data_IF_347832380548
#
_entry.id   IF_347832380548
#
_cell.length_a   1.000
_cell.length_b   1.000
_cell.length_c   1.000
_cell.angle_alpha   90.00
_cell.angle_beta   90.00
_cell.angle_gamma   90.00
#
_symmetry.space_group_name_H-M   'P 1'
#
loop_
_entity.id
_entity.type
_entity.pdbx_description
1 polymer ?
#
# COMPACT_ATOMS: atom_id res chain seq x y z
N UNK A 1 9.50 -30.67 -33.53
CA UNK A 1 8.75 -30.70 -32.56
C UNK A 1 9.34 -30.38 -30.92
N UNK A 2 8.91 -28.44 -30.70
CA UNK A 2 10.13 -28.48 -29.46
C UNK A 2 9.14 -28.33 -28.39
N UNK A 3 8.37 -29.17 -28.01
CA UNK A 3 7.74 -29.83 -26.42
C UNK A 3 8.83 -29.79 -25.25
N UNK A 4 8.77 -28.56 -24.49
CA UNK A 4 9.45 -28.98 -23.17
C UNK A 4 9.66 -26.89 -22.48
N UNK A 5 9.70 -26.16 -23.31
CA UNK A 5 10.02 -24.86 -22.22
C UNK A 5 8.58 -24.43 -22.05
N UNK A 6 7.93 -23.99 -20.87
CA UNK A 6 6.77 -23.39 -20.60
C UNK A 6 6.91 -22.10 -21.46
N UNK A 7 6.09 -21.64 -22.32
CA UNK A 7 6.57 -20.41 -22.91
C UNK A 7 6.39 -18.75 -21.85
N UNK A 8 6.79 -17.99 -22.20
CA UNK A 8 7.21 -16.60 -21.33
C UNK A 8 5.61 -16.07 -20.45
N UNK A 9 4.65 -16.12 -21.60
CA UNK A 9 3.34 -16.27 -21.36
C UNK A 9 2.48 -17.03 -20.38
N UNK A 10 3.01 -18.41 -20.24
CA UNK A 10 2.46 -19.78 -19.52
C UNK A 10 3.01 -19.16 -17.97
N UNK A 11 4.59 -18.84 -17.94
CA UNK A 11 4.89 -18.31 -16.75
C UNK A 11 4.63 -17.51 -15.93
N UNK A 12 3.95 -16.46 -16.55
CA UNK A 12 3.83 -15.07 -16.31
C UNK A 12 2.60 -15.59 -15.61
N UNK A 13 1.64 -16.26 -16.35
CA UNK A 13 0.60 -15.82 -15.58
C UNK A 13 0.39 -17.07 -14.72
N UNK A 14 1.31 -17.92 -14.58
CA UNK A 14 1.20 -19.25 -13.72
C UNK A 14 2.01 -18.37 -12.49
N UNK A 15 3.18 -17.93 -12.17
CA UNK A 15 3.62 -16.84 -11.38
C UNK A 15 2.42 -15.87 -10.52
N UNK A 16 1.86 -14.59 -11.65
CA UNK A 16 0.59 -14.00 -11.31
C UNK A 16 -0.07 -14.63 -10.48
N UNK A 17 -0.82 -15.67 -10.98
CA UNK A 17 -1.70 -16.38 -10.08
C UNK A 17 -1.37 -16.93 -8.76
N UNK A 18 -0.01 -17.47 -8.83
CA UNK A 18 0.53 -17.73 -7.42
C UNK A 18 0.57 -16.21 -5.95
N UNK A 19 1.41 -15.48 -7.33
CA UNK A 19 1.29 -14.17 -6.50
C UNK A 19 -0.04 -13.90 -5.81
N UNK A 20 -0.54 -13.40 -6.82
CA UNK A 20 -1.97 -12.71 -5.68
C UNK A 20 -3.04 -14.31 -4.97
N UNK A 21 -2.34 -15.18 -5.18
CA UNK A 21 -3.17 -16.49 -4.24
C UNK A 21 -2.62 -15.85 -2.77
N UNK A 22 -1.21 -15.86 -2.85
CA UNK A 22 0.01 -15.66 -1.74
C UNK A 22 -0.51 -13.81 -1.12
N UNK A 23 -0.79 -13.50 -1.70
CA UNK A 23 -0.94 -11.92 -1.55
C UNK A 23 -2.80 -12.06 -1.01
N UNK A 24 -3.60 -12.56 -1.11
CA UNK A 24 -4.80 -12.85 -0.55
C UNK A 24 -4.60 -13.29 0.66
N UNK A 25 -3.47 -14.92 0.76
CA UNK A 25 -3.41 -15.33 2.18
C UNK A 25 -3.02 -14.30 3.26
N UNK A 26 -2.36 -13.47 2.53
CA UNK A 26 -1.15 -12.84 3.47
C UNK A 26 -2.41 -11.15 4.22
N UNK A 27 -3.35 -10.98 3.22
CA UNK A 27 -3.93 -10.12 3.75
C UNK A 27 -5.31 -10.44 4.70
N UNK A 28 -5.72 -12.39 4.77
CA UNK A 28 -6.81 -12.86 5.57
C UNK A 28 -6.16 -13.08 6.60
N UNK A 29 -4.66 -13.50 6.54
CA UNK A 29 -3.78 -13.33 8.01
C UNK A 29 -3.24 -11.94 8.72
N UNK A 30 -3.51 -11.11 8.21
CA UNK A 30 -3.48 -9.44 8.73
C UNK A 30 -4.97 -9.32 9.23
N UNK A 31 -6.06 -10.14 8.74
CA UNK A 31 -7.19 -9.84 9.54
C UNK A 31 -7.50 -10.70 10.91
N UNK A 32 -7.47 -12.03 10.43
CA UNK A 32 -6.92 -12.98 11.47
C UNK A 32 -6.37 -12.27 12.90
N UNK A 33 -4.90 -11.63 12.57
CA UNK A 33 -4.11 -11.03 13.33
C UNK A 33 -4.82 -10.08 14.52
N UNK A 34 -5.67 -8.98 13.34
CA UNK A 34 -6.09 -7.99 14.03
C UNK A 34 -7.12 -8.11 14.68
N UNK A 35 -7.82 -9.60 14.44
CA UNK A 35 -9.01 -10.07 15.29
C UNK A 35 -8.79 -10.36 16.52
N UNK A 36 -7.81 -11.56 16.55
CA UNK A 36 -6.99 -11.97 17.19
C UNK A 36 -6.88 -10.80 18.80
N UNK A 37 -6.03 -9.69 18.37
CA UNK A 37 -5.77 -8.37 19.31
C UNK A 37 -6.98 -8.22 19.89
N UNK A 38 -8.01 -7.68 18.80
CA UNK A 38 -9.74 -7.38 19.53
C UNK A 38 -9.78 -8.37 20.56
N UNK A 39 -10.03 -9.46 20.50
CA UNK A 39 -10.55 -10.82 21.76
C UNK A 39 -9.46 -10.62 22.54
N UNK A 40 -8.36 -10.35 22.36
CA UNK A 40 -7.27 -9.91 23.56
C UNK A 40 -7.55 -8.90 24.01
N UNK A 41 -7.73 -7.70 24.08
CA UNK A 41 -7.99 -6.41 24.11
C UNK A 41 -9.33 -6.37 25.07
N UNK A 42 -10.72 -6.94 24.53
CA UNK A 42 -11.58 -7.18 24.83
C UNK A 42 -11.87 -8.40 26.05
N UNK A 43 -10.48 -9.39 26.64
CA UNK A 43 -10.74 -10.35 27.69
C UNK A 43 -11.40 -11.40 27.21
N UNK A 44 -12.18 -11.69 26.40
CA UNK A 44 -12.77 -12.96 25.67
C UNK A 44 -12.12 -13.88 25.57
N UNK A 45 -10.66 -14.09 25.47
CA UNK A 45 -9.53 -15.08 25.32
C UNK A 45 -8.56 -15.00 26.47
N UNK A 46 -8.08 -15.96 26.99
CA UNK A 46 -6.55 -16.46 28.23
C UNK A 46 -6.20 -15.80 27.42
N UNK A 47 -4.87 -15.39 28.22
CA UNK A 47 -3.50 -15.27 27.59
C UNK A 47 -2.81 -16.43 26.89
N UNK A 48 -3.15 -17.47 27.55
CA UNK A 48 -2.25 -18.70 26.92
C UNK A 48 -3.23 -19.09 25.74
N UNK A 49 -4.50 -18.99 25.60
CA UNK A 49 -4.91 -19.54 24.20
C UNK A 49 -4.89 -18.11 23.18
N UNK A 50 -4.67 -17.49 23.44
CA UNK A 50 -4.29 -16.31 22.70
C UNK A 50 -2.85 -16.45 22.29
N UNK A 51 -2.12 -16.48 23.25
CA UNK A 51 -0.39 -16.70 23.10
C UNK A 51 -0.33 -17.97 22.29
N UNK A 52 -0.67 -19.03 22.20
CA UNK A 52 -0.70 -20.28 21.30
C UNK A 52 -1.68 -19.75 20.24
N UNK A 53 -2.24 -19.75 19.40
CA UNK A 53 -2.62 -18.93 18.21
C UNK A 53 -1.93 -18.26 17.48
N UNK A 54 -1.51 -16.94 18.23
CA UNK A 54 -0.67 -15.69 17.70
C UNK A 54 0.67 -16.99 17.26
N UNK A 55 1.30 -17.46 18.19
CA UNK A 55 2.23 -18.65 17.77
C UNK A 55 2.13 -19.26 16.12
N UNK A 56 0.63 -19.71 16.10
CA UNK A 56 0.59 -20.57 14.63
C UNK A 56 0.67 -19.53 13.54
N UNK A 57 -0.39 -18.82 13.72
CA UNK A 57 -0.31 -17.70 12.67
C UNK A 57 0.91 -17.32 12.36
N UNK A 58 1.82 -16.47 13.09
CA UNK A 58 3.28 -16.59 12.93
C UNK A 58 3.88 -17.18 12.33
N UNK A 59 4.06 -18.32 12.70
CA UNK A 59 4.76 -19.47 12.08
C UNK A 59 4.13 -19.51 10.27
N UNK A 60 2.84 -19.71 10.00
CA UNK A 60 1.99 -19.31 9.13
C UNK A 60 2.72 -17.87 8.22
N UNK A 61 2.80 -17.24 8.80
CA UNK A 61 2.41 -15.92 8.49
C UNK A 61 4.23 -15.61 7.37
N UNK A 62 5.24 -16.29 8.50
CA UNK A 62 6.27 -16.09 7.66
C UNK A 62 6.47 -16.57 6.38
N UNK A 63 5.85 -18.07 6.26
CA UNK A 63 6.02 -18.78 5.25
C UNK A 63 5.70 -18.51 4.09
N UNK A 64 4.64 -17.96 4.26
CA UNK A 64 3.83 -16.57 3.67
C UNK A 64 4.49 -15.71 2.83
N UNK A 65 5.31 -14.83 3.83
CA UNK A 65 6.61 -14.00 3.14
C UNK A 65 7.39 -13.80 2.19
N UNK A 66 7.97 -15.50 3.00
CA UNK A 66 9.02 -15.70 2.27
C UNK A 66 8.45 -15.94 0.36
N UNK A 67 7.31 -16.78 0.74
CA UNK A 67 6.87 -17.04 -0.74
C UNK A 67 6.79 -15.56 -1.23
N UNK A 68 6.14 -14.62 -0.79
CA UNK A 68 5.53 -13.27 -1.15
C UNK A 68 7.30 -12.96 -1.86
N UNK A 69 7.69 -12.57 -0.89
CA UNK A 69 9.22 -12.02 -1.20
C UNK A 69 9.77 -12.85 -2.83
N UNK A 70 9.72 -14.26 -2.78
CA UNK A 70 10.36 -14.75 -4.01
C UNK A 70 9.53 -14.41 -4.88
N UNK A 71 8.04 -14.43 -4.41
CA UNK A 71 7.40 -14.67 -6.33
C UNK A 71 7.24 -12.99 -6.37
N UNK A 72 7.74 -12.33 -6.11
CA UNK A 72 7.43 -10.90 -6.14
C UNK A 72 8.78 -10.77 -6.73
N UNK A 73 9.95 -11.21 -6.29
CA UNK A 73 11.08 -11.28 -7.03
C UNK A 73 11.13 -11.71 -8.80
N UNK A 74 10.21 -12.88 -8.36
CA UNK A 74 10.48 -13.51 -10.37
C UNK A 74 9.80 -13.24 -10.57
N UNK A 75 8.31 -12.08 -10.66
CA UNK A 75 7.82 -11.33 -11.05
C UNK A 75 8.59 -10.01 -11.67
N UNK A 76 9.40 -8.90 -11.12
CA UNK A 76 10.39 -8.12 -11.26
C UNK A 76 11.53 -9.01 -13.05
N UNK A 77 11.86 -9.77 -12.31
CA UNK A 77 12.66 -10.42 -13.24
C UNK A 77 11.91 -10.71 -14.72
N UNK A 78 10.94 -11.11 -14.96
CA UNK A 78 10.05 -11.60 -15.56
C UNK A 78 9.59 -10.29 -16.43
N UNK A 79 9.50 -9.29 -16.09
CA UNK A 79 8.89 -7.84 -16.49
C UNK A 79 10.11 -7.45 -17.00
N UNK A 80 10.90 -7.29 -16.35
CA UNK A 80 12.63 -7.04 -17.24
C UNK A 80 13.09 -7.98 -18.17
N UNK A 81 12.65 -9.30 -18.18
CA UNK A 81 12.71 -10.72 -19.31
C UNK A 81 11.96 -9.79 -20.50
N UNK A 82 10.60 -9.48 -20.16
CA UNK A 82 9.90 -9.14 -21.14
C UNK A 82 10.47 -7.76 -21.91
N UNK A 83 10.70 -6.68 -21.43
CA UNK A 83 11.08 -5.48 -21.89
C UNK A 83 12.54 -6.14 -22.80
N UNK A 84 13.22 -7.04 -22.43
CA UNK A 84 14.75 -7.02 -23.21
C UNK A 84 13.89 -7.61 -24.30
N UNK A 85 13.57 -8.37 -24.40
CA UNK A 85 12.96 -9.37 -25.57
C UNK A 85 11.93 -8.55 -26.42
N UNK A 86 11.26 -7.31 -25.84
CA UNK A 86 10.53 -6.08 -26.79
C UNK A 86 11.50 -5.57 -27.42
N UNK A 87 12.54 -5.86 -26.91
CA UNK A 87 13.64 -4.41 -27.30
C UNK A 87 14.29 -4.98 -28.69
N UNK A 88 14.76 -6.44 -27.95
CA UNK A 88 14.94 -7.20 -29.15
C UNK A 88 14.26 -7.27 -30.54
N UNK A 89 13.12 -7.40 -30.00
CA UNK A 89 11.62 -7.52 -31.47
C UNK A 89 11.53 -6.02 -32.49
N UNK A 90 11.87 -4.90 -31.30
CA UNK A 90 12.04 -3.92 -32.28
C UNK A 90 12.84 -3.78 -33.06
N UNK A 91 14.26 -4.00 -32.66
CA UNK A 91 15.55 -3.58 -33.27
C UNK A 91 15.84 -4.74 -34.68
N UNK A 92 14.95 -5.63 -34.08
CA UNK A 92 15.67 -7.21 -35.06
C UNK A 92 14.62 -7.21 -36.96
N UNK A 93 13.82 -6.11 -36.50
CA UNK A 93 12.65 -6.24 -37.52
C UNK A 93 12.35 -5.43 -39.29
N UNK A 94 11.83 -6.44 -39.85
CA UNK A 94 10.69 -5.76 -41.28
C UNK A 94 9.55 -5.82 -40.39
N UNK A 95 8.57 -5.30 -40.94
CA UNK A 95 7.71 -3.92 -40.48
C UNK A 95 6.36 -4.89 -39.99
N UNK A 96 5.70 -5.93 -39.76
CA UNK A 96 4.84 -6.58 -39.95
C UNK A 96 4.91 -7.92 -38.74
N UNK A 97 5.87 -8.57 -38.25
CA UNK A 97 5.71 -9.52 -37.25
C UNK A 97 6.10 -9.10 -36.21
N UNK A 98 6.74 -8.05 -35.86
CA UNK A 98 7.26 -7.26 -34.65
C UNK A 98 6.24 -6.88 -34.01
N UNK A 99 5.30 -6.52 -34.69
CA UNK A 99 4.39 -5.29 -33.80
C UNK A 99 3.42 -6.08 -33.07
N UNK A 100 3.23 -7.67 -33.31
CA UNK A 100 2.37 -8.79 -32.71
C UNK A 100 2.73 -8.75 -31.47
N UNK A 101 4.31 -9.21 -30.96
CA UNK A 101 5.28 -9.83 -30.58
C UNK A 101 5.62 -8.67 -29.63
N UNK A 102 5.84 -7.72 -30.14
CA UNK A 102 5.79 -6.52 -29.10
C UNK A 102 4.42 -6.16 -27.91
N UNK A 103 3.64 -6.30 -28.88
CA UNK A 103 1.98 -5.86 -28.29
C UNK A 103 1.77 -6.80 -27.22
N UNK A 104 2.04 -8.43 -27.53
CA UNK A 104 2.03 -9.12 -26.25
C UNK A 104 2.98 -9.12 -25.11
N UNK A 105 4.03 -8.49 -25.82
CA UNK A 105 5.28 -8.51 -24.34
C UNK A 105 4.87 -7.29 -23.37
N UNK A 106 4.06 -6.38 -24.43
CA UNK A 106 3.73 -4.89 -23.21
C UNK A 106 2.25 -5.52 -22.71
N UNK A 107 1.57 -6.23 -23.06
CA UNK A 107 0.30 -6.94 -22.44
C UNK A 107 0.82 -7.53 -20.88
N UNK A 108 1.51 -8.72 -21.45
CA UNK A 108 2.22 -9.07 -20.34
C UNK A 108 3.01 -8.18 -18.87
N UNK A 109 3.67 -7.29 -19.39
CA UNK A 109 4.28 -6.34 -19.17
C UNK A 109 2.97 -5.42 -17.93
N UNK A 110 2.11 -5.15 -18.43
CA UNK A 110 1.16 -4.45 -17.82
C UNK A 110 0.45 -5.61 -17.01
N UNK A 111 0.50 -6.72 -17.27
CA UNK A 111 -0.17 -7.59 -15.74
C UNK A 111 0.97 -8.01 -15.23
N UNK A 112 1.93 -8.00 -15.50
CA UNK A 112 2.79 -7.80 -13.99
C UNK A 112 2.81 -6.21 -13.55
N UNK A 113 2.65 -5.59 -13.62
CA UNK A 113 2.65 -4.34 -12.90
C UNK A 113 1.43 -4.36 -11.66
N UNK A 114 0.39 -4.48 -12.86
CA UNK A 114 -1.01 -4.50 -12.22
C UNK A 114 -0.64 -5.29 -10.82
N UNK A 115 -0.08 -6.54 -11.10
CA UNK A 115 0.38 -7.84 -9.84
C UNK A 115 0.88 -7.00 -9.32
N UNK A 116 1.60 -6.14 -9.06
CA UNK A 116 2.84 -6.02 -8.46
C UNK A 116 2.08 -4.65 -7.58
N UNK A 117 1.45 -4.04 -7.96
CA UNK A 117 0.48 -3.13 -7.30
C UNK A 117 -0.69 -3.07 -6.71
N UNK A 118 -1.03 -4.47 -6.80
CA UNK A 118 -2.44 -5.22 -6.46
C UNK A 118 -2.99 -4.58 -4.92
N UNK A 119 -1.85 -4.63 -4.11
CA UNK A 119 -1.75 -4.68 -2.54
C UNK A 119 -1.83 -3.01 -2.40
N UNK A 120 -3.47 -3.09 -1.24
CA UNK A 120 -3.41 -1.71 -0.79
C UNK A 120 -2.45 -0.68 0.32
N UNK A 121 -1.87 0.26 0.21
CA UNK A 121 -1.17 0.33 1.18
C UNK A 121 -1.12 0.05 2.80
N UNK A 122 -1.74 -0.37 3.38
CA UNK A 122 -1.90 -0.56 5.02
C UNK A 122 -1.66 -2.65 4.88
N UNK A 123 -2.10 -3.18 3.64
CA UNK A 123 -1.51 -4.36 3.37
C UNK A 123 0.53 -4.49 3.20
N UNK A 124 0.44 -3.28 2.29
CA UNK A 124 2.07 -3.44 2.14
C UNK A 124 3.02 -3.14 3.25
N UNK A 125 2.38 -2.01 4.19
CA UNK A 125 3.24 -1.76 5.27
C UNK A 125 3.04 -2.84 6.35
N UNK A 126 1.66 -3.58 6.67
CA UNK A 126 1.77 -4.80 7.35
C UNK A 126 2.79 -5.58 7.09
N UNK A 127 3.00 -6.08 5.61
CA UNK A 127 4.23 -7.32 4.84
C UNK A 127 5.24 -6.70 5.68
N UNK A 128 5.83 -5.58 5.23
CA UNK A 128 6.91 -5.07 5.62
C UNK A 128 7.15 -4.90 6.99
N UNK A 129 6.26 -4.66 7.46
CA UNK A 129 6.63 -4.75 9.45
C UNK A 129 6.96 -5.86 9.92
N UNK A 130 5.85 -6.68 9.01
CA UNK A 130 5.91 -8.50 9.54
C UNK A 130 7.08 -8.87 9.16
N UNK A 131 7.81 -8.96 8.02
CA UNK A 131 8.97 -9.09 7.07
C UNK A 131 10.45 -8.78 7.91
N UNK A 132 10.59 -7.45 8.66
CA UNK A 132 11.80 -6.74 9.00
C UNK A 132 11.69 -7.35 10.50
N UNK A 133 10.74 -7.62 10.98
CA UNK A 133 10.66 -8.31 12.41
C UNK A 133 10.96 -10.14 12.33
N UNK A 134 10.85 -10.69 11.31
CA UNK A 134 11.22 -11.90 10.83
C UNK A 134 12.62 -11.60 10.23
N UNK A 135 13.26 -10.90 9.40
CA UNK A 135 14.68 -10.93 8.92
C UNK A 135 15.71 -10.44 10.42
N UNK A 136 14.82 -10.11 11.61
CA UNK A 136 16.16 -9.38 13.11
C UNK A 136 15.55 -11.29 13.43
N UNK A 137 14.90 -11.84 13.38
CA UNK A 137 15.14 -13.60 13.82
C UNK A 137 16.10 -14.11 13.72
N UNK A 138 16.89 -15.01 14.84
CA UNK A 138 18.03 -15.48 14.24
C UNK A 138 18.26 -16.60 13.75
N UNK A 139 16.42 -17.10 13.43
CA UNK A 139 15.65 -18.44 12.51
C UNK A 139 16.47 -18.09 11.37
N UNK A 140 16.98 -16.75 10.60
CA UNK A 140 16.86 -16.60 9.12
C UNK A 140 17.99 -17.37 8.85
N UNK A 141 18.39 -17.92 7.88
CA UNK A 141 19.54 -18.62 6.88
C UNK A 141 20.21 -17.46 6.88
N UNK A 142 21.29 -17.45 7.56
CA UNK A 142 22.79 -16.43 6.99
C UNK A 142 22.77 -16.57 5.32
N UNK A 143 22.60 -17.44 4.58
CA UNK A 143 23.21 -17.44 3.45
C UNK A 143 22.51 -16.93 2.08
N UNK A 144 21.04 -16.58 2.71
CA UNK A 144 20.24 -16.10 1.84
C UNK A 144 19.88 -14.55 2.49
N UNK A 145 20.41 -14.30 3.38
CA UNK A 145 19.65 -12.99 4.07
C UNK A 145 20.05 -11.35 3.37
N UNK A 146 21.08 -11.93 2.58
CA UNK A 146 21.38 -10.52 1.55
C UNK A 146 20.53 -10.20 0.56
N UNK A 147 20.32 -11.58 0.38
CA UNK A 147 19.14 -11.35 -0.84
C UNK A 147 18.12 -10.82 -0.35
N UNK A 148 17.74 -11.35 0.51
CA UNK A 148 16.05 -10.83 1.21
C UNK A 148 16.08 -10.07 1.80
N UNK A 149 17.15 -9.00 2.66
CA UNK A 149 17.47 -7.80 2.98
C UNK A 149 17.14 -6.76 1.22
N UNK A 150 17.66 -7.34 0.25
CA UNK A 150 17.59 -6.25 -1.09
C UNK A 150 16.42 -6.51 -1.41
N UNK A 151 15.81 -7.59 -1.40
CA UNK A 151 14.15 -7.66 -1.99
C UNK A 151 13.16 -6.71 -0.81
N UNK A 152 13.72 -6.91 0.58
CA UNK A 152 12.69 -6.04 1.23
C UNK A 152 12.84 -4.78 1.27
N UNK A 153 14.53 -3.77 0.89
CA UNK A 153 14.41 -2.73 0.39
C UNK A 153 13.74 -2.14 -0.65
N UNK A 154 14.03 -3.17 -1.91
CA UNK A 154 12.83 -2.28 -3.31
C UNK A 154 11.58 -2.48 -2.95
N UNK A 155 11.13 -3.24 -2.05
CA UNK A 155 9.72 -3.28 -1.73
C UNK A 155 9.14 -2.05 -0.76
N UNK A 156 10.25 -1.63 0.45
CA UNK A 156 9.89 -0.41 0.83
C UNK A 156 10.56 0.83 -0.04
N UNK A 157 11.10 0.75 -0.62
CA UNK A 157 11.35 1.72 -1.68
C UNK A 157 10.12 2.04 -2.68
N UNK A 158 9.61 0.65 -3.56
CA UNK A 158 8.00 1.20 -3.69
C UNK A 158 7.08 1.47 -2.80
N UNK A 159 6.95 0.85 -1.70
CA UNK A 159 6.23 1.88 -0.78
C UNK A 159 6.03 3.64 -0.48
N UNK A 160 7.56 3.88 -0.54
CA UNK A 160 7.66 5.42 -0.53
C UNK A 160 7.45 5.85 -1.66
N UNK A 161 8.12 5.17 -2.61
CA UNK A 161 7.82 6.20 -4.02
C UNK A 161 5.80 6.08 -4.50
N UNK A 162 5.26 5.30 -3.99
CA UNK A 162 4.01 5.37 -4.03
C UNK A 162 3.28 6.30 -2.97
N UNK A 163 3.49 6.14 -2.00
CA UNK A 163 2.74 7.10 -0.65
C UNK A 163 3.59 8.88 -1.15
N UNK A 164 4.97 8.67 -2.10
CA UNK A 164 4.41 10.00 -2.15
C UNK A 164 3.78 10.60 -3.18
N UNK A 165 3.05 10.08 -4.10
CA UNK A 165 2.12 10.18 -5.24
C UNK A 165 1.11 10.29 -4.27
N UNK A 166 0.74 9.21 -3.43
CA UNK A 166 -0.61 9.49 -2.71
C UNK A 166 -0.69 10.69 -1.61
N UNK A 167 0.22 10.94 -1.31
CA UNK A 167 0.58 11.85 -0.14
C UNK A 167 -0.10 13.07 -0.74
N UNK A 168 0.47 13.50 -2.13
CA UNK A 168 0.61 14.72 -3.02
C UNK A 168 -1.06 14.76 -3.29
N UNK A 169 -1.21 13.96 -3.43
CA UNK A 169 -3.18 14.31 -4.07
C UNK A 169 -4.01 14.24 -2.40
N UNK A 170 -3.44 13.75 -0.94
CA UNK A 170 -3.95 13.73 0.17
C UNK A 170 -3.97 15.24 0.69
N UNK A 171 -2.88 15.68 -0.09
CA UNK A 171 -2.56 16.80 0.74
C UNK A 171 -3.05 18.41 -0.27
N UNK A 172 -3.30 18.02 -1.72
CA UNK A 172 -4.65 18.67 -2.57
C UNK A 172 -5.38 18.35 -1.86
N UNK A 173 -6.46 17.37 -1.67
CA UNK A 173 -7.77 17.42 -1.14
C UNK A 173 -7.85 18.55 0.22
N UNK A 174 -6.77 18.46 1.13
CA UNK A 174 -6.93 18.75 2.25
C UNK A 174 -6.76 20.70 1.87
N UNK A 175 -6.38 20.64 0.86
CA UNK A 175 -6.01 22.09 1.06
C UNK A 175 -7.28 23.02 0.31
N UNK A 176 -7.82 22.03 -0.67
CA UNK A 176 -9.27 22.23 -0.92
C UNK A 176 -10.07 22.07 0.16
N UNK A 177 -10.64 21.18 0.86
CA UNK A 177 -11.01 21.21 2.10
C UNK A 177 -11.20 22.40 3.02
N UNK A 178 -10.07 22.82 3.06
CA UNK A 178 -9.41 23.96 4.28
C UNK A 178 -9.94 25.13 3.41
N UNK A 179 -9.89 25.11 1.97
CA UNK A 179 -10.23 27.09 1.08
C UNK A 179 -11.53 26.73 1.57
N UNK A 180 -12.75 25.29 1.00
CA UNK A 180 -14.13 25.24 1.53
C UNK A 180 -14.14 25.82 3.00
N UNK A 181 -13.69 24.97 3.72
CA UNK A 181 -14.05 25.57 5.19
C UNK A 181 -14.10 27.23 6.20
N UNK A 182 -12.30 27.42 5.05
CA UNK A 182 -12.76 29.46 5.45
C UNK A 182 -13.71 29.77 4.19
N UNK A 183 -13.77 29.74 3.26
CA UNK A 183 -15.22 29.97 2.43
C UNK A 183 -16.76 30.14 3.60
N UNK A 184 -16.95 28.66 4.08
CA UNK A 184 -18.41 28.86 4.93
C UNK A 184 -18.10 29.50 5.80
N UNK A 185 -16.57 29.66 6.71
CA UNK A 185 -16.36 30.74 7.73
C UNK A 185 -16.71 32.17 7.81
N UNK A 186 -16.86 32.30 6.24
CA UNK A 186 -16.25 34.04 6.19
C UNK A 186 -18.51 33.80 5.38
N UNK A 187 -18.69 33.18 4.99
CA UNK A 187 -20.49 33.55 4.57
C UNK A 187 -21.21 32.87 6.28
N UNK A 188 -20.88 32.51 7.19
CA UNK A 188 -21.22 32.97 8.57
C UNK A 188 -20.90 33.56 9.28
N UNK A 189 -19.95 34.89 8.60
CA UNK A 189 -19.63 35.93 9.14
C UNK A 189 -20.68 37.11 8.34
N UNK A 190 -21.27 36.56 7.01
CA UNK A 190 -21.43 37.36 6.24
C UNK A 190 -23.36 37.71 7.06
N UNK A 191 -23.42 36.35 6.85
CA UNK A 191 -24.95 35.85 7.59
C UNK A 191 -25.08 36.66 8.08
N UNK A 192 -23.96 36.56 9.63
CA UNK A 192 -24.46 37.10 11.00
C UNK A 192 -24.49 38.90 11.19
N UNK A 193 -23.94 39.14 9.95
CA UNK A 193 -24.03 40.81 9.73
C UNK A 193 -25.02 41.09 9.04
N UNK A 194 -25.35 40.26 7.82
CA UNK A 194 -26.84 40.74 7.29
C UNK A 194 -28.00 40.25 7.80
N UNK A 195 -27.97 39.52 9.15
CA UNK A 195 -29.17 39.34 10.11
C UNK A 195 -29.06 40.34 11.18
N UNK A 196 -27.94 41.39 11.72
CA UNK A 196 -27.35 42.46 12.33
C UNK A 196 -28.04 43.66 11.66
N UNK A 197 -28.29 44.00 10.50
CA UNK A 197 -28.42 45.21 9.74
C UNK A 197 -30.32 44.84 9.27
N UNK A 198 -31.02 43.68 9.85
CA UNK A 198 -32.23 43.36 9.37
C UNK A 198 -32.33 42.82 8.62
N UNK A 199 -31.59 42.46 7.16
CA UNK A 199 -31.86 41.81 5.72
C UNK A 199 -32.58 40.36 6.36
N UNK A 200 -32.27 39.68 7.78
CA UNK A 200 -32.80 38.56 7.80
C UNK A 200 -33.51 38.80 8.91
N UNK A 201 -34.93 37.74 9.32
CA UNK A 201 -35.32 37.57 10.50
C UNK A 201 -34.20 36.59 10.83
N UNK A 202 -34.98 36.19 12.12
CA UNK A 202 -34.42 35.42 13.68
C UNK A 202 -34.97 33.91 12.47
N UNK A 203 -35.96 33.96 12.19
CA UNK A 203 -36.05 32.43 11.60
C UNK A 203 -35.22 31.71 10.37
N UNK A 204 -35.19 32.70 9.37
CA UNK A 204 -34.47 32.86 8.17
C UNK A 204 -32.91 32.47 8.39
N UNK A 205 -32.44 33.83 9.39
CA UNK A 205 -30.78 33.25 10.25
C UNK A 205 -31.16 31.51 10.85
N UNK A 206 -31.37 31.72 11.67
CA UNK A 206 -31.19 30.38 12.19
C UNK A 206 -31.02 29.22 11.10
N UNK A 207 -32.04 28.89 10.63
CA UNK A 207 -32.20 28.11 9.14
C UNK A 207 -30.76 28.47 8.53
N UNK A 208 -30.32 28.94 8.07
CA UNK A 208 -29.02 29.26 7.40
C UNK A 208 -27.84 28.84 8.16
N UNK A 209 -27.65 29.28 9.09
CA UNK A 209 -26.61 29.28 10.45
C UNK A 209 -26.63 27.94 10.41
N UNK A 210 -27.61 27.13 10.91
CA UNK A 210 -27.61 25.69 11.52
C UNK A 210 -26.90 25.09 10.05
N UNK A 211 -27.55 25.09 8.65
CA UNK A 211 -26.50 24.51 7.44
C UNK A 211 -25.55 24.84 6.98
N UNK A 212 -24.93 25.88 7.34
CA UNK A 212 -23.42 26.13 7.31
C UNK A 212 -22.56 26.17 8.28
N UNK A 213 -23.30 25.46 9.42
CA UNK A 213 -22.45 25.14 10.87
C UNK A 213 -22.12 23.62 10.52
N UNK A 214 -23.31 22.37 9.81
CA UNK A 214 -23.47 21.77 9.75
C UNK A 214 -22.62 21.39 8.26
N UNK A 215 -22.61 21.77 7.59
CA UNK A 215 -21.24 21.26 6.63
C UNK A 215 -19.95 21.59 6.97
N UNK A 216 -20.03 22.77 7.95
CA UNK A 216 -18.86 23.50 8.85
C UNK A 216 -18.23 22.60 9.42
N UNK A 217 -18.81 21.29 10.44
CA UNK A 217 -18.73 20.39 10.82
C UNK A 217 -18.52 19.26 10.05
N UNK A 218 -19.01 18.75 8.96
CA UNK A 218 -18.89 17.66 8.24
C UNK A 218 -17.45 18.08 7.44
N UNK A 219 -17.11 18.80 7.13
CA UNK A 219 -15.62 19.09 6.35
C UNK A 219 -14.73 19.27 7.34
N UNK A 220 -14.55 19.54 8.83
CA UNK A 220 -13.91 19.53 9.43
C UNK A 220 -13.71 18.36 10.30
N UNK A 221 -14.49 17.55 10.39
CA UNK A 221 -14.54 16.24 10.18
C UNK A 221 -13.49 14.99 9.34
N UNK A 222 -13.93 15.51 7.95
CA UNK A 222 -13.26 15.29 7.07
C UNK A 222 -11.38 15.36 6.94
N UNK A 223 -11.39 16.43 7.39
CA UNK A 223 -10.17 17.04 7.23
C UNK A 223 -9.34 16.35 8.77
N UNK A 224 -9.94 16.24 9.88
CA UNK A 224 -9.27 15.50 11.11
C UNK A 224 -8.51 13.91 10.11
N UNK A 225 -9.97 13.57 9.79
CA UNK A 225 -9.73 12.07 9.35
C UNK A 225 -8.47 11.81 7.85
N UNK A 226 -8.48 12.88 7.24
CA UNK A 226 -7.24 12.84 6.20
C UNK A 226 -6.01 13.18 7.35
N UNK A 227 -6.24 14.00 7.76
CA UNK A 227 -4.51 14.65 8.28
C UNK A 227 -4.43 13.45 9.15
N UNK A 228 -5.28 12.52 10.10
CA UNK A 228 -4.58 11.42 10.85
C UNK A 228 -4.02 10.34 10.16
N UNK A 229 -4.97 10.02 8.49
CA UNK A 229 -4.34 8.77 8.02
C UNK A 229 -3.00 9.17 7.66
N UNK A 230 -2.86 10.42 7.32
CA UNK A 230 -1.47 10.96 6.37
C UNK A 230 -0.26 10.62 7.57
N UNK A 231 -0.66 11.09 8.97
CA UNK A 231 -0.15 11.10 9.93
C UNK A 231 0.40 9.61 10.24
N UNK A 232 -0.73 8.44 10.09
CA UNK A 232 -0.47 7.58 11.04
C UNK A 232 0.30 6.77 9.46
N UNK A 233 0.28 6.92 8.46
CA UNK A 233 1.18 6.48 6.91
C UNK A 233 2.55 6.58 7.64
N UNK A 234 3.01 8.22 7.14
CA UNK A 234 4.15 8.48 7.69
C UNK A 234 4.57 7.96 8.49
N UNK A 235 4.16 7.99 10.36
CA UNK A 235 4.99 7.30 11.13
C UNK A 235 5.28 5.83 10.68
N UNK A 236 4.62 5.45 10.54
CA UNK A 236 4.71 3.80 9.60
C UNK A 236 6.11 3.60 8.71
N UNK A 237 5.75 4.49 7.70
CA UNK A 237 7.06 4.61 6.82
C UNK A 237 8.59 5.02 7.44
N UNK A 238 8.36 6.07 8.62
CA UNK A 238 9.62 6.57 9.23
C UNK A 238 9.86 5.67 9.85
N UNK A 239 9.32 4.43 10.47
CA UNK A 239 9.68 3.49 11.63
C UNK A 239 10.31 2.07 10.25
N UNK A 240 9.61 2.05 9.23
CA UNK A 240 10.09 1.26 8.54
C UNK A 240 11.83 1.58 7.55
N UNK A 241 11.96 2.47 7.21
CA UNK A 241 13.26 3.47 6.73
C UNK A 241 14.07 3.55 7.96
N UNK A 242 13.84 3.76 9.46
CA UNK A 242 15.26 4.01 10.17
C UNK A 242 15.48 2.83 10.45
N UNK A 243 14.75 1.62 10.17
CA UNK A 243 15.34 0.06 10.65
C UNK A 243 16.43 -0.21 8.73
N UNK A 244 15.97 0.36 7.95
CA UNK A 244 16.59 -0.12 7.08
C UNK A 244 17.94 1.03 7.03
N UNK A 245 18.34 1.87 7.28
CA UNK A 245 19.32 3.13 8.05
C UNK A 245 20.13 2.66 9.05
N UNK A 246 19.73 1.76 10.11
CA UNK A 246 20.44 1.60 11.00
C UNK A 246 21.23 0.45 10.54
N UNK A 247 20.70 -0.59 10.05
CA UNK A 247 21.69 -1.78 9.22
C UNK A 247 22.57 -1.16 8.75
N UNK A 248 23.02 -0.36 6.98
CA UNK A 248 23.75 0.40 6.46
C UNK A 248 25.02 0.95 7.30
N UNK A 249 24.28 1.20 8.35
CA UNK A 249 25.37 2.24 9.51
C UNK A 249 26.51 0.70 9.86
N UNK A 250 25.75 -0.70 10.59
CA UNK A 250 26.27 -1.16 10.60
C UNK A 250 27.58 -2.58 9.81
N UNK A 251 26.98 -2.16 8.70
CA UNK A 251 27.53 -2.90 7.84
C UNK A 251 29.31 -2.05 7.46
N UNK A 252 29.17 -0.80 7.77
CA UNK A 252 30.33 -0.04 6.98
C UNK A 252 31.00 0.10 8.01
N UNK A 253 30.91 -0.40 9.00
CA UNK A 253 31.82 -0.43 10.33
C UNK A 253 32.91 -1.77 11.03
#
# INVERSE_FOLDING_TARGET
MDRGTPSISEIVSTTIREFNETSNMLRDMRIKLEKLNQLISSGQVSSQTAESIRKDYISQLIGLLDKFFKLRSELEDLRVRCIVEMERARVNASATGSSEIVSRLEELTIRIDDALESLDMDARLFIASQYIQHLKSPDVDQSTLKEKKLAYRRFVDSIIESWLVDKADLESELSDLERDANNLREQLKELWVRFMVGEYDRGEYDAKRVRLEEELSSMNSRITELRSRLDAIDERIIELTSVIGAEEVEETS
#
